data_IF_820813072220
#
_entry.id   IF_820813072220
#
_cell.length_a   1.000
_cell.length_b   1.000
_cell.length_c   1.000
_cell.angle_alpha   90.00
_cell.angle_beta   90.00
_cell.angle_gamma   90.00
#
_symmetry.space_group_name_H-M   'P 1'
#
loop_
_entity.id
_entity.type
_entity.pdbx_description
1 polymer ?
#
# COMPACT_ATOMS: atom_id res chain seq x y z
N UNK A 1 -3.25 -3.56 -11.97
CA UNK A 1 -2.96 -3.97 -10.98
C UNK A 1 -3.25 -5.05 -10.64
N UNK A 2 -4.40 -5.77 -9.90
CA UNK A 2 -5.43 -7.13 -9.65
C UNK A 2 -4.40 -8.44 -10.36
N UNK A 3 -4.45 -8.03 -11.48
CA UNK A 3 -4.32 -8.84 -13.06
C UNK A 3 -2.95 -9.40 -13.09
N UNK A 4 -2.14 -8.16 -12.37
CA UNK A 4 -0.70 -8.28 -12.01
C UNK A 4 -0.25 -9.38 -11.12
N UNK A 5 -1.31 -9.84 -10.01
CA UNK A 5 -0.29 -10.77 -8.92
C UNK A 5 -1.25 -11.99 -8.94
N UNK A 6 -2.47 -12.22 -9.98
CA UNK A 6 -2.94 -13.18 -9.77
C UNK A 6 -3.82 -13.22 -8.62
N UNK A 7 -4.46 -12.33 -7.77
CA UNK A 7 -5.16 -12.08 -6.90
C UNK A 7 -6.63 -12.25 -7.68
N UNK A 8 -7.84 -13.14 -6.85
CA UNK A 8 -9.01 -13.53 -7.50
C UNK A 8 -9.66 -12.48 -6.69
N UNK A 9 -10.47 -11.32 -7.09
CA UNK A 9 -11.25 -10.64 -6.60
C UNK A 9 -12.62 -10.92 -7.23
N UNK A 10 -13.31 -11.24 -6.76
CA UNK A 10 -14.98 -11.54 -7.15
C UNK A 10 -15.32 -10.00 -7.27
N UNK A 11 -16.43 -10.46 -8.82
CA UNK A 11 -16.68 -8.83 -9.18
C UNK A 11 -17.71 -7.89 -8.47
N UNK A 12 -18.19 -8.89 -7.38
CA UNK A 12 -18.98 -8.21 -6.00
C UNK A 12 -18.42 -7.58 -5.18
N UNK A 13 -17.34 -7.74 -4.95
CA UNK A 13 -16.35 -7.09 -4.28
C UNK A 13 -15.15 -5.87 -4.48
N UNK A 14 -15.07 -5.96 -5.93
CA UNK A 14 -14.59 -5.22 -6.69
C UNK A 14 -14.75 -3.71 -6.99
N UNK A 15 -15.99 -3.32 -6.59
CA UNK A 15 -16.20 -1.83 -6.07
C UNK A 15 -15.62 -1.43 -5.06
N UNK A 16 -15.84 -2.53 -3.81
CA UNK A 16 -15.60 -2.16 -2.11
C UNK A 16 -13.80 -2.52 -2.15
N UNK A 17 -12.96 -3.10 -3.01
CA UNK A 17 -11.47 -3.06 -2.95
C UNK A 17 -11.34 -1.85 -3.58
N UNK A 18 -11.79 -1.03 -4.42
CA UNK A 18 -11.05 -0.11 -5.05
C UNK A 18 -11.62 1.55 -4.21
N UNK A 19 -12.71 1.58 -3.27
CA UNK A 19 -12.73 2.33 -2.61
C UNK A 19 -11.56 2.49 -1.31
N UNK A 20 -11.26 0.95 -0.60
CA UNK A 20 -10.36 0.40 0.33
C UNK A 20 -8.99 1.13 -0.43
N UNK A 21 -8.60 1.14 -1.64
CA UNK A 21 -7.31 1.41 -2.35
C UNK A 21 -7.42 2.93 -2.15
N UNK A 22 -8.30 3.50 -2.58
CA UNK A 22 -8.67 5.10 -2.83
C UNK A 22 -8.19 5.73 -1.09
N UNK A 23 -8.91 5.11 -0.12
CA UNK A 23 -8.88 5.42 1.10
C UNK A 23 -7.42 5.40 1.72
N UNK A 24 -6.69 4.28 1.32
CA UNK A 24 -5.63 3.81 1.48
C UNK A 24 -4.26 4.78 1.08
N UNK A 25 -4.23 4.81 -0.32
CA UNK A 25 -3.65 6.15 -1.29
C UNK A 25 -3.23 7.24 -0.43
N UNK A 26 -4.85 7.76 -0.03
CA UNK A 26 -4.91 9.07 0.75
C UNK A 26 -4.35 8.94 1.65
N UNK A 27 -3.75 7.99 2.70
CA UNK A 27 -3.44 8.01 4.08
C UNK A 27 -1.59 7.78 3.91
N UNK A 28 -1.61 7.12 2.25
CA UNK A 28 0.09 6.44 2.11
C UNK A 28 0.40 8.20 1.28
N UNK A 29 -0.02 9.00 1.06
CA UNK A 29 0.51 10.48 0.55
C UNK A 29 1.46 10.81 0.99
N UNK A 30 1.06 11.12 2.34
CA UNK A 30 2.40 12.02 2.93
C UNK A 30 3.59 10.87 3.12
N UNK A 31 3.85 9.81 3.42
CA UNK A 31 5.04 9.09 3.63
C UNK A 31 5.34 9.63 2.19
N UNK A 32 4.35 8.96 0.62
CA UNK A 32 5.37 8.72 -0.10
C UNK A 32 5.90 11.00 -0.78
N UNK A 33 5.28 11.30 -0.47
CA UNK A 33 5.86 12.56 -0.72
C UNK A 33 6.98 13.33 0.54
N UNK A 34 7.49 12.50 1.35
CA UNK A 34 8.28 12.96 2.57
C UNK A 34 9.88 12.55 1.22
N UNK A 35 10.83 13.14 1.52
CA UNK A 35 12.00 13.24 0.66
C UNK A 35 12.69 12.42 1.29
N UNK A 36 13.49 11.15 1.59
CA UNK A 36 14.34 10.54 2.27
C UNK A 36 15.78 10.51 2.30
N UNK A 37 15.91 10.57 3.05
CA UNK A 37 17.38 10.85 3.07
C UNK A 37 18.47 9.95 2.29
N UNK A 38 19.85 10.26 1.93
CA UNK A 38 20.91 9.29 1.16
C UNK A 38 20.85 8.37 2.23
N UNK A 39 20.79 8.13 3.49
CA UNK A 39 21.29 7.08 4.96
C UNK A 39 20.23 7.19 5.18
N UNK A 40 19.45 5.89 5.28
CA UNK A 40 18.16 5.62 5.55
C UNK A 40 18.68 4.61 6.61
N UNK A 41 18.26 3.97 7.37
CA UNK A 41 17.81 2.83 8.20
C UNK A 41 17.35 2.22 8.05
N UNK A 42 17.35 0.90 7.90
CA UNK A 42 15.74 0.00 8.19
C UNK A 42 15.30 0.19 9.79
N UNK A 43 13.90 0.02 9.35
CA UNK A 43 13.45 -0.48 10.60
C UNK A 43 13.97 -1.54 11.49
N UNK A 44 14.12 -1.63 12.87
CA UNK A 44 14.61 -2.46 13.31
C UNK A 44 13.51 -3.89 13.69
N UNK A 45 14.56 -5.09 13.55
CA UNK A 45 13.69 -6.10 13.82
C UNK A 45 13.17 -6.62 14.83
N UNK A 46 12.37 -6.71 15.95
CA UNK A 46 12.13 -7.04 16.93
C UNK A 46 12.15 -8.36 16.81
N UNK A 47 13.03 -8.96 18.07
CA UNK A 47 12.77 -10.59 18.07
C UNK A 47 11.61 -10.76 18.68
N UNK A 48 11.28 -12.13 19.11
CA UNK A 48 9.90 -12.33 19.79
C UNK A 48 10.26 -12.62 21.14
#
# INVERSE_FOLDING_TARGET
>A
MAQLQQLPISADRLPQVVEQFERLQKIAQPVLAFELPDELEAAPRFEP
#
